data_IF_709780666883
#
_entry.id   IF_709780666883
#
_cell.length_a   1.000
_cell.length_b   1.000
_cell.length_c   1.000
_cell.angle_alpha   90.00
_cell.angle_beta   90.00
_cell.angle_gamma   90.00
#
_symmetry.space_group_name_H-M   'P 1'
#
loop_
_entity.id
_entity.type
_entity.pdbx_description
1 polymer ?
#
# COMPACT_ATOMS: atom_id res chain seq x y z
N UNK A 1 -9.76 11.59 -3.12
CA UNK A 1 -10.20 11.42 -4.54
C UNK A 1 -10.64 9.85 -5.11
N UNK A 2 -12.33 10.38 -5.24
CA UNK A 2 -13.31 8.96 -5.65
C UNK A 2 -12.32 7.71 -7.09
N UNK A 3 -12.05 7.17 -6.67
CA UNK A 3 -11.91 5.78 -7.58
C UNK A 3 -13.16 6.43 -8.89
N UNK A 4 -12.49 6.62 -10.20
CA UNK A 4 -12.94 6.44 -11.57
C UNK A 4 -13.66 5.43 -11.74
N UNK A 5 -15.10 5.55 -12.02
CA UNK A 5 -15.72 4.63 -12.24
C UNK A 5 -14.94 3.49 -13.53
N UNK A 6 -14.24 4.36 -14.37
CA UNK A 6 -13.88 2.87 -15.54
C UNK A 6 -12.81 2.00 -14.91
N UNK A 7 -12.53 2.36 -13.84
CA UNK A 7 -11.16 1.79 -13.24
C UNK A 7 -11.67 0.67 -12.69
N UNK A 8 -13.27 0.02 -12.54
CA UNK A 8 -13.62 -1.63 -12.25
C UNK A 8 -14.26 -2.07 -13.32
N UNK A 9 -14.50 -1.76 -14.24
CA UNK A 9 -15.27 -2.22 -15.37
C UNK A 9 -13.91 -1.93 -16.85
N UNK A 10 -14.37 -3.24 -17.61
CA UNK A 10 -13.57 -2.71 -19.14
C UNK A 10 -14.80 -1.97 -20.12
N UNK A 11 -14.45 -0.99 -20.38
CA UNK A 11 -15.72 0.24 -20.75
C UNK A 11 -14.72 0.87 -21.73
N UNK A 12 -16.03 1.88 -22.82
CA UNK A 12 -14.80 2.82 -24.40
C UNK A 12 -14.13 3.27 -23.55
N UNK A 13 -14.54 4.29 -22.63
CA UNK A 13 -13.23 5.49 -21.60
C UNK A 13 -11.81 4.57 -21.40
N UNK A 14 -11.81 3.14 -21.16
CA UNK A 14 -10.58 2.52 -20.63
C UNK A 14 -10.26 2.39 -21.79
N UNK A 15 -10.56 1.80 -23.01
CA UNK A 15 -10.30 1.38 -24.15
C UNK A 15 -9.40 2.67 -24.58
N UNK A 16 -10.48 3.83 -24.91
CA UNK A 16 -9.69 5.63 -25.83
C UNK A 16 -8.09 5.56 -24.51
N UNK A 17 -8.12 5.49 -23.54
CA UNK A 17 -6.82 5.78 -22.27
C UNK A 17 -5.85 4.97 -22.96
N UNK A 18 -6.18 3.62 -23.52
CA UNK A 18 -4.86 2.75 -24.04
C UNK A 18 -3.45 3.18 -24.46
N UNK A 19 -3.77 3.72 -25.15
CA UNK A 19 -2.38 4.78 -25.69
C UNK A 19 -1.75 5.71 -24.48
N UNK A 20 -2.52 6.22 -24.30
CA UNK A 20 -1.62 7.03 -22.96
C UNK A 20 -0.92 5.83 -21.98
N UNK A 21 -1.97 4.97 -21.55
CA UNK A 21 -1.36 3.93 -20.29
C UNK A 21 -0.07 3.40 -20.77
N UNK A 22 -0.19 3.01 -22.45
CA UNK A 22 1.17 2.34 -22.61
C UNK A 22 2.35 3.28 -22.58
N UNK A 23 2.33 4.60 -22.80
CA UNK A 23 3.95 5.38 -22.72
C UNK A 23 3.71 5.79 -21.27
N UNK A 24 2.84 5.98 -20.16
CA UNK A 24 3.04 5.78 -18.52
C UNK A 24 3.93 4.89 -18.38
N UNK A 25 3.21 3.64 -19.31
CA UNK A 25 4.15 2.15 -18.82
C UNK A 25 5.73 2.43 -19.10
N UNK A 26 5.69 2.70 -19.94
CA UNK A 26 7.29 2.97 -21.15
C UNK A 26 7.87 4.18 -20.07
N UNK A 27 7.12 4.98 -20.13
CA UNK A 27 8.17 6.13 -19.25
C UNK A 27 8.53 5.87 -17.65
N UNK A 28 7.35 5.11 -17.01
CA UNK A 28 7.71 4.72 -16.33
C UNK A 28 8.72 3.34 -15.25
N UNK A 29 9.07 2.64 -16.78
CA UNK A 29 9.90 1.29 -17.05
C UNK A 29 11.25 1.94 -16.98
N UNK A 30 11.44 2.83 -18.01
CA UNK A 30 12.33 3.41 -17.96
C UNK A 30 13.24 4.15 -17.10
N UNK A 31 12.34 5.14 -16.39
CA UNK A 31 12.36 5.50 -14.66
C UNK A 31 13.15 4.62 -13.80
N UNK A 32 12.18 3.59 -13.53
CA UNK A 32 12.47 2.52 -12.94
C UNK A 32 13.73 2.00 -13.11
N UNK A 33 14.24 1.67 -14.32
CA UNK A 33 15.47 1.10 -14.26
C UNK A 33 16.65 2.24 -13.80
N UNK A 34 16.42 3.46 -14.62
CA UNK A 34 17.44 4.55 -14.03
C UNK A 34 17.90 4.48 -12.38
N UNK A 35 16.57 4.75 -12.03
CA UNK A 35 16.56 4.41 -10.43
C UNK A 35 17.28 3.55 -10.04
N UNK A 36 16.67 2.18 -10.23
CA UNK A 36 17.29 0.94 -10.20
C UNK A 36 19.11 0.57 -10.33
N UNK A 37 20.02 1.68 -10.81
CA UNK A 37 21.09 1.31 -11.27
C UNK A 37 21.98 0.68 -9.62
N UNK A 38 22.11 1.85 -8.83
CA UNK A 38 22.65 1.69 -7.94
C UNK A 38 21.59 2.09 -6.40
N UNK A 39 20.66 0.87 -5.87
CA UNK A 39 19.90 1.28 -4.86
C UNK A 39 20.58 0.57 -3.63
N UNK A 40 20.11 1.85 -2.90
CA UNK A 40 20.51 1.81 -1.20
C UNK A 40 20.13 0.34 -0.99
N UNK A 41 21.40 0.03 -0.01
CA UNK A 41 20.95 -1.16 0.92
C UNK A 41 21.35 -0.74 2.65
N UNK A 42 20.00 -1.16 3.18
CA UNK A 42 20.44 -0.88 4.44
C UNK A 42 20.81 -2.22 5.51
N UNK A 43 21.16 -1.84 6.53
CA UNK A 43 22.17 -3.12 7.42
C UNK A 43 21.03 -3.82 7.92
N UNK A 44 19.92 -3.18 8.39
CA UNK A 44 18.67 -4.03 8.85
C UNK A 44 17.75 -4.33 7.63
N UNK A 45 17.45 -5.43 8.00
CA UNK A 45 16.57 -6.23 6.73
C UNK A 45 15.00 -5.35 6.40
N UNK A 46 14.58 -5.26 5.31
CA UNK A 46 13.55 -4.41 4.92
C UNK A 46 12.40 -5.23 4.20
N UNK A 47 11.83 -5.04 5.05
CA UNK A 47 10.08 -5.52 4.91
C UNK A 47 9.01 -4.70 4.10
N UNK A 48 8.50 -4.58 3.32
CA UNK A 48 8.19 -3.53 2.08
C UNK A 48 6.42 -4.04 2.28
N UNK A 49 5.56 -3.23 2.52
CA UNK A 49 4.27 -4.00 2.18
C UNK A 49 3.90 -2.61 1.67
N UNK A 50 3.43 -3.23 0.14
CA UNK A 50 2.70 -2.30 -0.81
C UNK A 50 1.38 -2.88 -1.61
N UNK A 51 1.16 -2.03 -2.73
CA UNK A 51 0.05 -2.88 -3.67
C UNK A 51 0.58 -2.40 -4.89
N UNK A 52 -0.39 -2.74 -5.90
CA UNK A 52 -0.17 -2.43 -7.50
C UNK A 52 -1.44 -1.49 -8.05
N UNK A 53 -2.45 -1.50 -7.26
CA UNK A 53 -3.35 -0.76 -7.32
C UNK A 53 -3.37 0.67 -6.93
N UNK A 54 -4.04 1.57 -7.71
CA UNK A 54 -4.18 2.75 -7.29
C UNK A 54 -5.01 3.71 -6.62
N UNK A 55 -5.25 3.56 -5.18
CA UNK A 55 -5.87 3.78 -3.90
C UNK A 55 -5.98 2.80 -2.65
N UNK A 56 -6.84 3.19 -2.26
CA UNK A 56 -6.41 2.54 -0.64
C UNK A 56 -7.16 0.63 -0.60
N UNK A 57 -6.14 -0.01 -0.76
CA UNK A 57 -6.55 -1.66 -0.44
C UNK A 57 -6.62 -1.91 0.86
N UNK A 58 -6.06 -1.01 1.89
CA UNK A 58 -6.35 -1.70 3.45
C UNK A 58 -4.98 -1.82 3.46
N UNK A 59 -3.94 -1.51 3.36
CA UNK A 59 -2.58 -1.71 3.90
C UNK A 59 -2.26 -0.94 4.86
N UNK A 60 -2.76 -0.05 5.24
CA UNK A 60 -2.22 0.27 6.84
C UNK A 60 -2.40 -0.60 7.46
N UNK A 61 -3.45 -1.49 8.16
CA UNK A 61 -3.98 -2.37 8.94
C UNK A 61 -2.67 -3.31 8.67
N UNK A 62 -2.55 -4.14 7.94
CA UNK A 62 -0.99 -4.62 7.73
C UNK A 62 -0.28 -4.23 7.91
N UNK A 63 0.43 -2.64 7.51
CA UNK A 63 1.53 -2.39 8.38
C UNK A 63 1.84 -2.90 9.46
N UNK A 64 0.53 -2.08 10.55
CA UNK A 64 0.58 -2.04 11.87
C UNK A 64 0.85 -3.24 12.28
N UNK A 65 0.14 -4.34 11.72
CA UNK A 65 -0.11 -5.96 12.17
C UNK A 65 1.38 -6.33 12.21
N UNK A 66 2.34 -6.16 10.85
CA UNK A 66 3.19 -6.43 11.09
C UNK A 66 4.21 -5.85 11.92
N UNK A 67 4.67 -4.59 12.38
CA UNK A 67 5.35 -3.89 12.45
C UNK A 67 5.05 -4.21 14.17
N UNK A 68 4.58 -4.13 15.15
CA UNK A 68 3.62 -4.48 15.97
C UNK A 68 4.05 -6.21 16.78
N UNK A 69 3.86 -6.92 15.50
CA UNK A 69 4.36 -8.57 15.96
C UNK A 69 6.08 -8.64 15.87
N UNK A 70 6.37 -7.66 15.18
CA UNK A 70 8.03 -8.00 15.01
C UNK A 70 9.16 -6.60 16.00
N UNK A 71 8.20 -5.99 16.76
CA UNK A 71 8.54 -4.79 17.17
C UNK A 71 9.70 -3.72 16.33
N UNK A 72 8.97 -3.38 14.84
CA UNK A 72 9.71 -2.96 14.20
C UNK A 72 9.19 -1.68 13.95
N UNK A 73 10.22 -0.80 13.51
CA UNK A 73 9.86 0.86 12.69
C UNK A 73 9.23 1.22 11.51
N UNK A 74 8.44 1.81 11.72
CA UNK A 74 7.41 2.09 10.35
C UNK A 74 8.30 2.69 9.28
N UNK A 75 8.52 2.80 8.39
CA UNK A 75 8.96 3.97 7.30
C UNK A 75 7.81 4.50 6.48
N UNK A 76 7.33 5.15 6.59
CA UNK A 76 6.19 5.94 4.83
C UNK A 76 6.85 7.27 5.00
N UNK A 77 6.18 7.24 3.41
CA UNK A 77 6.02 8.65 2.60
C UNK A 77 5.06 9.54 2.97
N UNK A 78 5.05 10.07 4.24
CA UNK A 78 3.67 11.20 4.50
C UNK A 78 3.46 11.70 3.06
N UNK A 79 2.27 12.20 3.04
CA UNK A 79 1.38 12.85 2.98
C UNK A 79 0.75 13.70 2.95
N UNK A 80 1.30 15.09 1.83
CA UNK A 80 0.73 16.13 2.81
C UNK A 80 1.69 16.67 3.97
N UNK A 81 2.57 16.83 4.12
CA UNK A 81 3.05 18.16 4.78
C UNK A 81 2.79 19.44 4.44
N UNK A 82 1.61 19.86 5.63
CA UNK A 82 1.12 20.88 5.92
C UNK A 82 2.85 21.40 6.63
N UNK A 83 3.64 22.04 5.94
CA UNK A 83 5.03 22.51 6.39
C UNK A 83 4.83 23.53 7.69
N UNK A 84 3.84 24.11 8.03
CA UNK A 84 3.59 24.75 9.51
C UNK A 84 2.57 24.54 10.06
N UNK A 85 2.16 22.95 10.34
CA UNK A 85 1.70 22.44 11.51
C UNK A 85 1.90 20.76 12.03
N UNK A 86 3.45 20.85 11.83
CA UNK A 86 3.90 18.98 12.39
C UNK A 86 2.93 18.31 11.87
N UNK A 87 2.18 18.21 11.24
CA UNK A 87 1.17 16.77 10.91
C UNK A 87 1.28 16.50 9.87
N UNK A 88 2.28 15.15 10.29
CA UNK A 88 2.54 13.81 9.47
C UNK A 88 2.05 13.25 8.67
N UNK A 89 0.55 13.30 8.56
CA UNK A 89 -0.72 12.75 7.89
C UNK A 89 -1.33 11.77 8.71
N UNK A 90 -2.63 11.39 8.89
CA UNK A 90 -3.56 11.09 9.39
C UNK A 90 -2.99 9.55 9.32
N UNK A 91 -2.53 9.30 8.37
CA UNK A 91 -2.32 7.27 8.48
C UNK A 91 -0.78 7.36 9.54
N UNK A 92 -0.25 8.38 9.35
CA UNK A 92 1.10 8.27 10.63
C UNK A 92 0.93 8.53 11.65
N UNK A 93 -0.41 9.36 12.10
CA UNK A 93 -0.70 10.04 13.41
C UNK A 93 -1.07 8.35 14.14
N UNK A 94 -2.24 8.12 12.93
CA UNK A 94 -2.86 6.76 13.58
C UNK A 94 -1.81 5.87 14.21
N UNK A 95 -1.02 5.53 13.07
CA UNK A 95 0.16 4.55 13.52
C UNK A 95 0.89 4.93 14.89
N UNK A 96 1.27 6.18 14.99
CA UNK A 96 1.92 7.05 16.45
C UNK A 96 1.01 6.69 17.36
N UNK A 97 -0.01 7.12 17.77
CA UNK A 97 -0.75 6.91 18.35
C UNK A 97 -1.36 5.45 19.40
N UNK A 98 -1.29 4.56 18.29
CA UNK A 98 -1.27 2.95 18.26
C UNK A 98 0.31 2.61 19.16
N UNK A 99 1.18 3.88 19.46
CA UNK A 99 2.42 3.10 19.94
C UNK A 99 3.56 2.57 19.43
N UNK A 100 3.50 2.66 17.71
CA UNK A 100 4.57 2.73 16.93
C UNK A 100 5.47 3.73 16.62
N UNK A 101 6.87 3.09 16.77
CA UNK A 101 7.99 4.07 16.23
C UNK A 101 7.73 4.25 14.59
N UNK A 102 6.80 5.22 14.06
CA UNK A 102 7.01 5.75 12.44
C UNK A 102 7.74 6.98 12.55
N UNK A 103 8.63 6.71 11.41
CA UNK A 103 9.54 7.75 10.50
C UNK A 103 8.68 8.12 8.82
N UNK A 104 8.59 8.87 9.25
CA UNK A 104 7.48 10.27 8.16
C UNK A 104 8.52 10.95 6.87
N UNK A 105 8.76 10.83 6.00
CA UNK A 105 9.01 12.01 4.64
C UNK A 105 10.55 10.84 4.25
N UNK A 106 11.68 11.54 4.00
CA UNK A 106 12.54 11.00 2.72
C UNK A 106 12.83 9.54 3.32
N UNK A 107 12.55 8.28 2.64
CA UNK A 107 12.78 6.85 2.67
C UNK A 107 14.28 6.77 3.08
N UNK A 108 15.30 7.18 2.27
CA UNK A 108 16.78 7.08 2.34
C UNK A 108 17.16 7.61 3.49
N UNK A 109 16.78 9.02 4.10
CA UNK A 109 17.46 9.87 5.28
C UNK A 109 16.71 8.88 6.80
N UNK A 110 15.20 8.70 6.41
CA UNK A 110 15.23 7.47 7.56
C UNK A 110 15.92 6.05 7.49
N UNK A 111 16.11 5.67 6.64
CA UNK A 111 17.03 4.40 6.67
C UNK A 111 18.26 4.83 7.19
N UNK A 112 19.03 5.77 6.71
CA UNK A 112 20.13 6.09 7.35
C UNK A 112 19.88 6.13 8.80
N UNK A 113 19.15 7.18 9.29
CA UNK A 113 19.14 7.21 10.88
C UNK A 113 18.49 6.00 11.43
N UNK A 114 17.80 5.08 11.24
CA UNK A 114 17.54 4.15 11.73
C UNK A 114 18.41 2.84 11.53
N UNK A 115 19.47 3.08 10.75
CA UNK A 115 20.78 1.80 10.56
C UNK A 115 21.59 2.74 11.51
N UNK A 116 21.97 4.14 11.83
CA UNK A 116 22.79 4.96 12.88
C UNK A 116 22.76 4.16 13.98
N UNK A 117 21.11 4.05 14.55
CA UNK A 117 20.96 3.97 16.21
C UNK A 117 21.83 2.32 16.40
N UNK A 118 22.22 2.48 17.56
CA UNK A 118 22.80 0.91 17.75
C UNK A 118 22.08 0.38 18.49
N UNK A 119 20.90 0.80 18.72
CA UNK A 119 20.00 0.06 19.23
C UNK A 119 19.89 -1.77 18.31
N UNK A 120 19.31 -2.88 19.14
CA UNK A 120 18.79 -4.27 18.42
C UNK A 120 18.58 -4.11 16.92
N UNK A 121 19.34 -5.03 16.07
CA UNK A 121 18.98 -5.14 14.64
C UNK A 121 17.98 -5.46 14.13
N UNK A 122 16.82 -5.31 14.79
CA UNK A 122 15.74 -5.79 13.83
C UNK A 122 15.30 -5.58 12.40
N UNK A 123 14.07 -5.98 11.82
CA UNK A 123 13.77 -5.21 11.00
C UNK A 123 13.10 -4.15 10.68
N UNK A 124 13.12 -3.31 9.69
CA UNK A 124 12.47 -1.94 9.31
C UNK A 124 10.84 -2.70 8.30
N UNK A 125 9.57 -1.98 8.67
CA UNK A 125 8.23 -1.92 8.23
C UNK A 125 8.45 -1.03 7.21
N UNK A 126 8.61 -0.96 5.93
CA UNK A 126 8.37 -0.18 4.59
C UNK A 126 6.73 -0.13 4.35
N UNK A 127 6.10 0.92 4.52
CA UNK A 127 5.03 1.64 3.53
C UNK A 127 4.95 1.85 2.05
N UNK A 128 4.04 1.34 1.42
CA UNK A 128 4.34 1.84 0.19
C UNK A 128 5.26 2.10 -0.90
N UNK A 129 6.66 0.94 -0.45
CA UNK A 129 7.94 0.92 -1.10
C UNK A 129 7.73 0.19 -2.38
N UNK A 130 7.00 -0.39 -2.76
CA UNK A 130 7.36 -1.13 -3.92
C UNK A 130 7.48 -0.82 -5.01
N UNK A 131 7.20 0.42 -5.11
CA UNK A 131 7.53 1.40 -6.90
C UNK A 131 9.06 2.06 -6.49
N UNK A 132 9.22 1.99 -5.82
CA UNK A 132 10.28 2.91 -5.21
C UNK A 132 11.71 1.61 -5.72
N UNK A 133 12.62 2.05 -6.42
CA UNK A 133 13.63 1.12 -7.23
C UNK A 133 15.20 2.02 -6.44
N UNK A 134 14.79 2.72 -5.58
CA UNK A 134 15.90 3.21 -5.59
C UNK A 134 16.56 2.60 -3.64
N UNK A 135 15.83 1.59 -3.41
CA UNK A 135 15.82 1.24 -2.12
C UNK A 135 15.42 -0.26 -2.68
N UNK A 136 16.88 -0.86 -2.23
CA UNK A 136 16.80 -2.79 -1.80
C UNK A 136 15.77 -2.97 -0.89
N UNK A 137 14.85 -4.22 -0.91
CA UNK A 137 13.95 -5.10 -0.11
C UNK A 137 14.19 -6.47 -0.14
N UNK A 138 14.24 -6.63 1.26
CA UNK A 138 14.81 -8.04 1.76
C UNK A 138 13.44 -8.80 1.24
N UNK A 139 11.96 -8.36 1.66
CA UNK A 139 11.41 -9.04 1.58
C UNK A 139 9.87 -8.12 1.42
N UNK A 140 9.13 -8.26 0.30
CA UNK A 140 8.24 -7.96 -0.48
C UNK A 140 6.81 -8.09 -0.61
N UNK A 141 5.70 -7.80 -0.02
CA UNK A 141 4.38 -8.18 0.71
C UNK A 141 2.96 -7.25 -0.55
N UNK A 142 2.48 -8.21 -0.99
CA UNK A 142 1.74 -6.99 -1.91
C UNK A 142 0.20 -7.66 -1.34
N UNK A 143 -0.53 -6.32 -0.86
CA UNK A 143 -1.57 -6.61 -0.83
C UNK A 143 -2.84 -6.32 -1.55
N UNK A 144 -3.97 -7.46 -1.45
CA UNK A 144 -4.90 -6.95 -2.15
C UNK A 144 -5.89 -6.49 -1.64
N UNK A 145 -7.34 -5.71 -2.12
CA UNK A 145 -8.59 -5.90 -1.69
C UNK A 145 -9.55 -7.16 -2.09
N UNK A 146 -10.16 -8.24 -1.97
CA UNK A 146 -10.76 -8.85 -2.47
C UNK A 146 -12.21 -8.30 -3.18
N UNK A 147 -12.86 -7.52 -3.38
CA UNK A 147 -13.73 -6.70 -3.80
C UNK A 147 -13.03 -5.78 -4.77
N UNK A 148 -12.08 -5.65 -5.06
CA UNK A 148 -11.06 -4.58 -6.13
C UNK A 148 -10.54 -5.35 -7.25
N UNK A 149 -9.80 -6.33 -6.40
CA UNK A 149 -8.94 -7.52 -7.26
C UNK A 149 -7.64 -6.43 -8.06
N UNK A 150 -7.83 -6.46 -9.69
CA UNK A 150 -7.07 -5.98 -10.11
C UNK A 150 -7.98 -4.72 -11.13
N UNK A 151 -9.02 -4.94 -10.62
CA UNK A 151 -9.97 -3.68 -11.05
C UNK A 151 -10.27 -4.28 -12.78
N UNK A 152 -10.47 -2.93 -13.32
CA UNK A 152 -10.31 -3.74 -15.15
C UNK A 152 -9.16 -4.39 -15.60
N UNK A 153 -7.95 -4.23 -14.79
CA UNK A 153 -6.87 -4.58 -15.56
C UNK A 153 -5.68 -4.17 -16.38
N UNK A 154 -6.45 -2.60 -16.78
CA UNK A 154 -5.66 -1.85 -17.28
C UNK A 154 -4.59 -1.25 -16.45
N UNK A 155 -3.45 -0.78 -16.73
CA UNK A 155 -2.44 0.25 -16.49
C UNK A 155 -3.32 2.14 -15.90
N UNK A 156 -2.51 2.80 -15.08
CA UNK A 156 -3.24 4.47 -15.14
C UNK A 156 -2.65 4.83 -16.61
N UNK A 157 -3.23 5.71 -16.54
CA UNK A 157 -4.88 6.05 -16.57
C UNK A 157 -5.82 5.38 -17.25
N UNK A 158 -5.99 4.06 -18.15
CA UNK A 158 -6.42 3.13 -18.81
C UNK A 158 -7.46 2.70 -17.26
N UNK A 159 -7.07 2.45 -16.16
CA UNK A 159 -7.43 1.47 -15.02
C UNK A 159 -6.69 1.77 -13.83
N UNK A 160 -6.80 0.69 -13.02
CA UNK A 160 -6.44 1.15 -11.47
C UNK A 160 -5.04 0.63 -11.28
N UNK A 161 -4.27 -0.09 -12.23
CA UNK A 161 -2.79 -0.48 -11.66
C UNK A 161 -1.65 0.71 -12.18
N UNK A 162 -1.11 0.58 -10.76
CA UNK A 162 0.54 1.52 -11.39
C UNK A 162 1.09 0.57 -11.48
N UNK A 163 1.42 -0.89 -11.89
CA UNK A 163 2.35 -2.06 -12.52
C UNK A 163 1.21 -2.91 -12.82
N UNK A 164 2.35 -3.40 -14.03
CA UNK A 164 1.03 -4.46 -14.67
C UNK A 164 1.09 -5.66 -13.70
N UNK A 165 -0.05 -6.71 -14.00
CA UNK A 165 -0.46 -8.05 -12.99
C UNK A 165 0.69 -8.66 -12.89
N UNK A 166 1.54 -8.88 -13.68
CA UNK A 166 2.71 -9.77 -13.39
C UNK A 166 3.48 -9.35 -12.45
N UNK A 167 3.71 -8.14 -12.26
CA UNK A 167 4.37 -8.11 -11.07
C UNK A 167 4.21 -8.32 -9.52
N UNK A 168 3.26 -9.09 -9.53
CA UNK A 168 2.72 -9.94 -8.02
C UNK A 168 2.91 -11.08 -8.36
N UNK A 169 4.18 -11.67 -9.58
CA UNK A 169 4.66 -12.68 -9.58
C UNK A 169 6.32 -12.48 -8.70
N UNK A 170 6.39 -11.16 -8.14
CA UNK A 170 7.67 -11.40 -7.83
C UNK A 170 7.42 -10.67 -6.44
N UNK A 171 6.42 -11.03 -5.92
CA UNK A 171 6.64 -10.54 -4.34
C UNK A 171 7.03 -11.96 -3.86
N UNK A 172 7.41 -11.77 -2.52
CA UNK A 172 7.64 -12.87 -1.60
C UNK A 172 6.03 -13.57 -0.97
N UNK A 173 5.75 -12.42 -1.10
CA UNK A 173 3.99 -13.03 -0.54
C UNK A 173 3.04 -12.14 -0.73
N UNK A 174 1.61 -12.80 -0.61
CA UNK A 174 0.27 -11.91 -1.22
C UNK A 174 -0.62 -12.08 -0.21
N UNK A 175 -1.07 -11.06 0.27
CA UNK A 175 -2.11 -10.36 1.24
C UNK A 175 -3.48 -10.30 0.39
N UNK A 176 -4.27 -10.75 0.72
CA UNK A 176 -5.56 -10.65 0.36
C UNK A 176 -6.48 -10.05 1.50
N UNK A 177 -7.17 -9.02 1.49
CA UNK A 177 -7.69 -8.76 2.56
C UNK A 177 -9.09 -9.10 2.16
N UNK A 178 -10.17 -9.88 3.07
CA UNK A 178 -11.52 -10.38 2.53
C UNK A 178 -12.41 -9.55 2.76
N UNK A 179 -13.40 -9.49 2.00
CA UNK A 179 -14.95 -8.87 2.27
C UNK A 179 -15.77 -9.47 2.09
N UNK A 180 -16.45 -8.97 3.18
CA UNK A 180 -17.75 -10.19 3.52
C UNK A 180 -18.90 -10.24 2.27
N UNK A 181 -19.14 -9.50 1.68
CA UNK A 181 -20.39 -8.46 0.90
C UNK A 181 -19.61 -8.75 -0.82
N UNK A 182 -18.64 -8.60 -0.94
CA UNK A 182 -18.11 -8.86 -3.06
C UNK A 182 -16.89 -10.14 -2.31
N UNK A 183 -17.15 -11.29 -2.72
CA UNK A 183 -16.43 -11.84 -3.91
C UNK A 183 -16.27 -12.11 -5.26
N UNK A 184 -14.62 -11.26 -5.50
CA UNK A 184 -14.42 -10.92 -6.68
C UNK A 184 -13.47 -12.35 -6.85
N UNK A 185 -13.82 -13.32 -7.74
CA UNK A 185 -12.51 -14.31 -8.28
C UNK A 185 -11.67 -13.42 -9.07
N UNK A 186 -10.24 -13.48 -8.47
CA UNK A 186 -9.50 -13.17 -9.28
C UNK A 186 -8.21 -14.04 -9.15
N UNK A 187 -7.45 -14.17 -10.76
CA UNK A 187 -6.30 -14.98 -10.85
C UNK A 187 -5.05 -14.41 -10.08
N UNK A 188 -4.79 -15.30 -9.04
CA UNK A 188 -3.45 -14.48 -8.21
C UNK A 188 -2.28 -15.60 -8.96
N UNK A 189 -0.72 -15.25 -8.60
CA UNK A 189 0.48 -16.42 -8.64
C UNK A 189 0.16 -17.28 -8.66
N UNK A 190 0.36 -18.39 -9.09
CA UNK A 190 0.53 -19.91 -8.52
C UNK A 190 2.02 -19.80 -7.61
N UNK A 191 2.91 -18.69 -8.26
CA UNK A 191 4.35 -19.21 -7.66
C UNK A 191 4.54 -18.39 -6.03
N UNK A 192 3.68 -17.39 -5.63
CA UNK A 192 3.46 -16.69 -4.79
C UNK A 192 2.70 -17.43 -3.42
N UNK A 193 3.13 -17.76 -2.20
CA UNK A 193 2.19 -17.77 -0.94
C UNK A 193 1.44 -16.57 -1.00
N UNK A 194 -0.05 -16.98 -0.86
CA UNK A 194 -0.93 -16.22 -0.64
C UNK A 194 -1.67 -16.70 0.54
N UNK A 195 -1.87 -15.08 1.71
CA UNK A 195 -2.46 -15.40 3.06
C UNK A 195 -3.84 -14.81 2.89
N UNK A 196 -4.74 -14.94 3.87
CA UNK A 196 -6.13 -14.01 3.87
C UNK A 196 -5.93 -13.86 5.31
N UNK A 197 -6.55 -12.64 5.07
CA UNK A 197 -6.90 -11.41 6.03
C UNK A 197 -8.34 -10.85 6.45
N UNK A 198 -8.70 -10.89 7.70
CA UNK A 198 -10.18 -10.33 7.58
C UNK A 198 -9.83 -9.07 8.32
N UNK A 199 -10.76 -7.72 8.04
CA UNK A 199 -10.62 -6.65 9.05
C UNK A 199 -11.81 -6.79 9.97
N UNK A 200 -11.58 -6.85 11.31
CA UNK A 200 -12.80 -6.64 12.38
C UNK A 200 -12.51 -5.07 13.10
N UNK A 201 -13.63 -5.25 12.82
CA UNK A 201 -13.97 -3.56 13.48
C UNK A 201 -14.42 -3.89 14.85
N UNK A 202 -13.43 -2.81 16.05
CA UNK A 202 -13.86 -3.48 16.93
C UNK A 202 -14.47 -1.66 17.57
N UNK A 203 -15.96 -1.90 17.89
CA UNK A 203 -16.50 -0.62 18.26
C UNK A 203 -16.05 -0.78 19.24
N UNK A 204 -15.67 1.11 20.09
CA UNK A 204 -15.25 0.83 21.47
C UNK A 204 -16.59 1.36 22.22
N UNK A 205 -17.89 1.99 21.79
CA UNK A 205 -18.95 2.23 22.16
C UNK A 205 -19.94 1.32 21.93
N UNK A 206 -20.83 1.36 23.35
CA UNK A 206 -22.22 0.25 23.60
C UNK A 206 -22.82 0.33 22.28
N UNK A 207 -24.18 -0.67 21.89
CA UNK A 207 -24.59 -0.75 21.28
C UNK A 207 -25.87 0.66 21.15
N UNK A 208 -26.43 0.84 22.04
CA UNK A 208 -27.07 1.89 22.01
C UNK A 208 -26.78 3.33 22.00
N UNK A 209 -25.46 3.74 21.36
CA UNK A 209 -25.07 5.07 21.43
C UNK A 209 -24.83 5.15 19.63
N UNK A 210 -26.20 6.75 19.46
CA UNK A 210 -26.27 6.87 17.95
C UNK A 210 -24.77 7.94 17.18
N UNK A 211 -23.98 6.77 16.78
CA UNK A 211 -23.18 6.87 15.80
C UNK A 211 -23.66 7.51 14.45
N UNK A 212 -22.94 9.04 14.22
CA UNK A 212 -22.64 9.50 13.17
C UNK A 212 -21.26 9.18 12.54
N UNK A 213 -21.28 8.04 11.05
CA UNK A 213 -20.28 7.76 10.19
C UNK A 213 -19.99 8.33 9.47
N UNK A 214 -19.01 9.52 8.91
CA UNK A 214 -18.32 9.73 7.74
C UNK A 214 -16.75 9.53 7.02
N UNK A 215 -16.90 9.48 5.51
CA UNK A 215 -15.74 8.74 5.73
C UNK A 215 -14.70 9.49 4.47
N UNK A 216 -13.79 9.93 4.51
CA UNK A 216 -12.97 10.70 3.59
C UNK A 216 -11.85 9.67 2.89
N UNK A 217 -12.20 8.60 2.53
CA UNK A 217 -11.08 7.64 2.02
C UNK A 217 -11.70 7.33 0.45
N UNK A 218 -10.59 6.78 -0.32
CA UNK A 218 -10.76 6.59 -1.39
C UNK A 218 -12.20 6.01 -2.17
N UNK A 219 -12.36 5.28 -1.59
CA UNK A 219 -13.79 4.04 -1.83
C UNK A 219 -14.66 4.00 -0.70
N UNK A 220 -15.39 5.27 -0.23
CA UNK A 220 -16.00 5.21 1.07
C UNK A 220 -17.28 4.38 0.83
N UNK A 221 -18.14 3.64 0.51
CA UNK A 221 -18.87 2.31 0.29
C UNK A 221 -18.40 1.21 1.09
N UNK A 222 -16.80 1.12 1.08
CA UNK A 222 -16.02 -0.07 1.79
C UNK A 222 -16.41 0.42 3.09
N UNK A 223 -16.85 1.43 3.52
CA UNK A 223 -16.35 1.40 4.97
C UNK A 223 -17.81 1.83 5.47
N UNK A 224 -18.78 2.04 4.93
CA UNK A 224 -20.26 1.88 5.47
C UNK A 224 -20.68 0.40 4.61
N UNK A 225 -20.13 -0.30 4.34
CA UNK A 225 -20.01 -2.20 4.31
C UNK A 225 -19.59 -2.42 4.55
N UNK A 226 -18.48 -2.21 5.58
CA UNK A 226 -17.99 -3.38 6.53
C UNK A 226 -18.84 -3.41 8.11
#
# INVERSE_FOLDING_TARGET
MKTPWWFLRKNIVAILLLPISWIYYLVGRVVFIVRSINPMRSRRKIICVGNIFAGGVGKTPIVRAIAQYLDAPIVMRGYKKNKNSGDCGDEANMLARAGLNVHVGDRKSNLILLNNQNQEIGPIVMDDGLQNPTIKKDVSIIVFDQALGYGNGFLLPSGPLRQPKRAAKKADAIIVIKNKKTKKNFKLPDNVPVFYANNQTVSPYDEDVKLVAFAGIGYPKKFFDS
#
